data_IF_255428700976
#
_entry.id   IF_255428700976
#
_cell.length_a   1.000
_cell.length_b   1.000
_cell.length_c   1.000
_cell.angle_alpha   90.00
_cell.angle_beta   90.00
_cell.angle_gamma   90.00
#
_symmetry.space_group_name_H-M   'P 1'
#
loop_
_entity.id
_entity.type
_entity.pdbx_description
1 polymer ?
#
# COMPACT_ATOMS: atom_id res chain seq x y z
N UNK A 1 -28.86 -22.55 -0.26
CA UNK A 1 -27.16 -22.88 0.13
C UNK A 1 -26.67 -21.80 -0.80
N UNK A 2 -27.00 -20.92 -1.57
CA UNK A 2 -26.05 -20.37 -3.00
C UNK A 2 -25.52 -19.29 -2.14
N UNK A 3 -26.03 -18.24 -1.65
CA UNK A 3 -25.80 -17.03 -1.29
C UNK A 3 -24.56 -16.83 -0.49
N UNK A 4 -24.34 -17.89 0.54
CA UNK A 4 -23.19 -17.95 1.49
C UNK A 4 -21.71 -18.34 0.65
N UNK A 5 -22.10 -19.16 -0.75
CA UNK A 5 -20.96 -19.83 -1.38
C UNK A 5 -20.79 -18.55 -2.25
N UNK A 6 -21.46 -18.25 -2.93
CA UNK A 6 -21.28 -16.74 -3.52
C UNK A 6 -20.61 -16.04 -2.69
N UNK A 7 -21.17 -14.97 -1.84
CA UNK A 7 -20.37 -14.49 -0.63
C UNK A 7 -18.54 -15.43 -0.18
N UNK A 8 -18.49 -16.26 0.04
CA UNK A 8 -17.18 -16.72 0.11
C UNK A 8 -16.33 -16.89 -1.15
N UNK A 9 -17.10 -16.85 -2.52
CA UNK A 9 -16.02 -16.66 -3.80
C UNK A 9 -15.47 -15.62 -4.22
N UNK A 10 -16.58 -14.12 -3.80
CA UNK A 10 -16.62 -12.96 -3.32
C UNK A 10 -15.10 -12.56 -2.89
N UNK A 11 -15.16 -12.96 -1.30
CA UNK A 11 -14.31 -12.74 -0.40
C UNK A 11 -13.06 -13.35 -0.99
N UNK A 12 -12.76 -14.82 -1.59
CA UNK A 12 -11.53 -14.73 -1.76
C UNK A 12 -11.17 -14.79 -2.70
N UNK A 13 -11.55 -13.55 -4.14
CA UNK A 13 -11.65 -13.48 -4.93
C UNK A 13 -10.92 -11.62 -4.36
N UNK A 14 -11.28 -11.56 -4.17
CA UNK A 14 -11.32 -10.02 -3.22
C UNK A 14 -9.69 -10.04 -2.34
N UNK A 15 -9.94 -11.20 -1.83
CA UNK A 15 -8.25 -11.62 -0.52
C UNK A 15 -6.89 -11.92 -1.69
N UNK A 16 -7.66 -12.32 -2.72
CA UNK A 16 -5.93 -12.93 -3.83
C UNK A 16 -5.99 -11.32 -4.12
N UNK A 17 -6.81 -10.06 -4.98
CA UNK A 17 -6.41 -9.03 -5.34
C UNK A 17 -5.46 -8.41 -4.74
N UNK A 18 -6.28 -7.82 -3.61
CA UNK A 18 -4.97 -7.68 -2.63
C UNK A 18 -4.07 -8.02 -2.03
N UNK A 19 -3.92 -10.06 -2.01
CA UNK A 19 -2.63 -10.09 -1.74
C UNK A 19 -1.49 -9.51 -3.25
N UNK A 20 -1.98 -9.91 -4.48
CA UNK A 20 -1.12 -9.78 -5.81
C UNK A 20 -0.42 -8.13 -5.74
N UNK A 21 -1.16 -6.81 -5.00
CA UNK A 21 -1.23 -5.58 -4.96
C UNK A 21 -0.05 -5.61 -3.86
N UNK A 22 -0.29 -5.98 -2.69
CA UNK A 22 0.50 -6.15 -1.45
C UNK A 22 2.12 -6.82 -2.13
N UNK A 23 1.92 -7.98 -3.14
CA UNK A 23 3.35 -8.11 -3.73
C UNK A 23 3.83 -7.39 -4.61
N UNK A 24 3.13 -6.70 -4.99
CA UNK A 24 3.92 -5.84 -6.28
C UNK A 24 4.34 -4.65 -5.42
N UNK A 25 3.55 -3.80 -4.28
CA UNK A 25 3.95 -2.78 -3.45
C UNK A 25 4.89 -2.93 -3.09
N UNK A 26 5.38 -3.82 -2.41
CA UNK A 26 6.84 -4.46 -1.90
C UNK A 26 8.02 -4.50 -2.89
N UNK A 27 7.53 -4.93 -4.13
CA UNK A 27 8.39 -5.11 -5.16
C UNK A 27 8.84 -3.89 -6.07
N UNK A 28 8.37 -2.44 -4.98
CA UNK A 28 8.87 -1.26 -6.07
C UNK A 28 8.15 -1.04 -7.83
N UNK A 29 7.33 -2.55 -7.72
CA UNK A 29 7.03 -2.24 -9.55
C UNK A 29 5.56 -2.05 -9.55
N UNK A 30 5.32 -0.84 -9.48
CA UNK A 30 4.19 -0.03 -9.97
C UNK A 30 3.95 -0.06 -11.34
N UNK A 31 3.46 -1.19 -12.03
CA UNK A 31 3.08 -1.07 -13.09
C UNK A 31 2.04 -1.35 -13.14
N UNK A 32 0.81 -0.02 -13.33
CA UNK A 32 -0.51 -0.26 -14.23
C UNK A 32 -1.33 -0.49 -13.15
N UNK A 33 -2.46 0.43 -12.94
CA UNK A 33 -3.76 0.26 -12.08
C UNK A 33 -4.50 -0.67 -12.87
N UNK A 34 -3.75 -1.80 -13.59
CA UNK A 34 -4.91 -3.15 -14.28
C UNK A 34 -5.96 -3.85 -13.36
N UNK A 35 -7.13 -3.59 -12.82
CA UNK A 35 -7.98 -3.88 -12.18
C UNK A 35 -8.54 -3.57 -11.07
N UNK A 36 -8.91 -2.26 -11.12
CA UNK A 36 -10.03 -1.34 -10.41
C UNK A 36 -11.41 -1.56 -10.46
N UNK A 37 -11.51 -1.75 -11.86
CA UNK A 37 -12.88 -2.20 -12.43
C UNK A 37 -13.78 -3.70 -11.62
N UNK A 38 -12.87 -4.47 -11.99
CA UNK A 38 -13.28 -5.93 -11.11
C UNK A 38 -13.20 -5.56 -9.53
N UNK A 39 -12.17 -5.22 -8.61
CA UNK A 39 -12.58 -5.19 -7.29
C UNK A 39 -13.44 -4.20 -7.04
N UNK A 40 -13.95 -3.21 -7.93
CA UNK A 40 -15.27 -2.36 -7.52
C UNK A 40 -16.21 -3.17 -7.53
N UNK A 41 -16.41 -3.66 -8.53
CA UNK A 41 -17.71 -5.13 -8.96
C UNK A 41 -17.70 -5.88 -7.70
N UNK A 42 -16.66 -6.19 -7.57
CA UNK A 42 -16.51 -7.72 -6.25
C UNK A 42 -17.08 -6.94 -4.60
N UNK A 43 -16.14 -5.58 -4.52
CA UNK A 43 -16.91 -4.82 -3.14
C UNK A 43 -18.17 -4.43 -3.56
N UNK A 44 -18.69 -4.41 -4.41
CA UNK A 44 -20.25 -3.65 -4.52
C UNK A 44 -21.06 -5.16 -4.03
N UNK A 45 -20.29 -6.26 -4.72
CA UNK A 45 -21.24 -7.20 -4.77
C UNK A 45 -20.72 -7.99 -3.28
N UNK A 46 -19.78 -7.92 -2.29
CA UNK A 46 -19.59 -7.66 -0.72
C UNK A 46 -20.43 -7.05 -0.21
N UNK A 47 -20.80 -6.12 -0.44
CA UNK A 47 -21.70 -4.86 0.44
C UNK A 47 -23.41 -5.38 0.06
N UNK A 48 -23.46 -6.06 -1.26
CA UNK A 48 -25.15 -6.54 -0.92
C UNK A 48 -25.14 -7.75 -0.28
N UNK A 49 -24.09 -8.33 0.38
CA UNK A 49 -24.39 -9.43 1.45
C UNK A 49 -23.86 -9.12 2.87
N UNK A 50 -24.56 -7.48 3.05
CA UNK A 50 -24.11 -6.79 4.03
C UNK A 50 -25.52 -7.09 5.26
N UNK A 51 -26.77 -7.62 4.79
CA UNK A 51 -27.86 -7.79 4.90
C UNK A 51 -28.20 -8.45 6.40
N UNK A 52 -28.75 -8.29 7.24
CA UNK A 52 -29.03 -8.99 8.67
C UNK A 52 -29.23 -10.43 8.51
N UNK A 53 -27.89 -11.28 9.09
CA UNK A 53 -27.89 -13.09 8.82
C UNK A 53 -29.10 -13.68 9.35
N UNK A 54 -30.23 -14.35 9.51
CA UNK A 54 -31.02 -15.20 10.13
C UNK A 54 -30.28 -16.54 10.72
N UNK A 55 -29.26 -17.13 9.98
CA UNK A 55 -28.10 -18.12 10.91
C UNK A 55 -26.77 -17.30 10.91
N UNK A 56 -25.75 -17.91 12.01
CA UNK A 56 -24.36 -17.49 12.19
C UNK A 56 -23.64 -17.91 10.69
N UNK A 57 -22.88 -17.42 10.13
CA UNK A 57 -21.92 -17.72 8.99
C UNK A 57 -21.24 -18.85 9.22
N UNK A 58 -20.62 -19.87 8.17
CA UNK A 58 -19.92 -20.99 8.39
C UNK A 58 -18.58 -20.22 8.43
N UNK A 59 -18.03 -21.91 9.58
CA UNK A 59 -16.16 -21.21 9.49
C UNK A 59 -15.51 -21.07 8.41
N UNK A 60 -16.01 -21.39 7.25
CA UNK A 60 -15.08 -21.08 6.21
C UNK A 60 -15.28 -19.66 5.84
N UNK A 61 -16.44 -18.80 5.67
CA UNK A 61 -16.47 -17.76 5.91
C UNK A 61 -16.07 -16.83 6.31
N UNK A 62 -16.20 -17.01 7.92
CA UNK A 62 -15.44 -16.54 8.69
C UNK A 62 -14.13 -16.55 8.63
N UNK A 63 -13.18 -17.32 8.45
CA UNK A 63 -11.99 -17.49 7.92
C UNK A 63 -11.47 -16.45 7.08
N UNK A 64 -12.52 -16.74 5.86
CA UNK A 64 -12.10 -15.92 4.74
C UNK A 64 -12.15 -14.38 4.90
N UNK A 65 -13.67 -14.26 5.82
CA UNK A 65 -13.27 -12.64 5.93
C UNK A 65 -12.06 -12.31 6.97
N UNK A 66 -11.64 -13.08 8.21
CA UNK A 66 -10.62 -12.73 8.68
C UNK A 66 -9.59 -12.20 7.46
N UNK A 67 -9.46 -13.08 6.90
CA UNK A 67 -7.78 -13.34 6.02
C UNK A 67 -8.04 -12.07 5.26
N UNK A 68 -9.37 -11.76 4.64
CA UNK A 68 -9.45 -10.42 3.49
C UNK A 68 -9.17 -8.87 4.75
N UNK A 69 -9.78 -9.26 6.07
CA UNK A 69 -9.21 -7.87 7.03
C UNK A 69 -7.83 -7.67 7.22
N UNK A 70 -7.52 -9.12 7.07
CA UNK A 70 -5.39 -8.85 7.56
C UNK A 70 -4.92 -8.43 5.96
N UNK A 71 -5.14 -8.61 5.14
CA UNK A 71 -5.03 -8.33 3.59
C UNK A 71 -5.20 -6.66 3.65
N UNK A 72 -6.37 -5.90 4.24
CA UNK A 72 -6.58 -5.02 4.14
C UNK A 72 -5.77 -4.44 5.32
N UNK A 73 -5.35 -4.28 5.89
CA UNK A 73 -4.50 -3.40 6.91
C UNK A 73 -3.27 -3.36 6.63
N UNK A 74 -2.76 -4.60 5.96
CA UNK A 74 -1.51 -4.55 5.61
C UNK A 74 -1.32 -3.71 4.42
N UNK A 75 -2.14 -3.93 3.18
CA UNK A 75 -2.01 -2.70 2.48
C UNK A 75 -2.62 -1.60 2.93
N UNK A 76 -2.90 -0.85 4.16
CA UNK A 76 -3.27 0.27 4.20
C UNK A 76 -1.93 0.73 5.09
N UNK A 77 -1.15 -0.38 5.49
CA UNK A 77 0.40 0.20 6.62
C UNK A 77 1.03 0.33 5.51
N UNK A 78 1.09 -0.46 4.25
CA UNK A 78 1.87 -0.65 3.31
C UNK A 78 1.81 1.36 2.42
N UNK A 79 0.62 1.94 2.15
CA UNK A 79 -0.08 3.27 1.96
C UNK A 79 0.68 4.04 2.69
N UNK A 80 0.49 4.21 3.96
CA UNK A 80 1.05 4.85 5.40
C UNK A 80 2.59 4.80 4.91
N UNK A 81 3.45 4.29 4.64
CA UNK A 81 4.58 3.68 4.88
C UNK A 81 5.55 4.55 3.81
N UNK A 82 4.34 4.31 2.28
CA UNK A 82 5.17 5.03 1.24
C UNK A 82 4.39 6.68 1.16
N UNK A 83 3.70 6.71 1.49
CA UNK A 83 3.31 8.27 2.40
C UNK A 83 4.33 9.34 3.09
N UNK A 84 4.63 8.93 4.00
CA UNK A 84 5.20 9.11 4.32
C UNK A 84 6.72 9.07 3.90
N UNK A 85 7.30 8.22 3.45
CA UNK A 85 8.40 8.22 2.30
C UNK A 85 8.74 9.20 1.40
N UNK A 86 7.25 9.67 0.77
CA UNK A 86 7.26 10.54 -0.14
C UNK A 86 6.97 12.62 0.43
N UNK A 87 6.77 11.99 1.97
CA UNK A 87 6.37 13.22 2.73
C UNK A 87 7.76 13.77 2.98
N UNK A 88 8.46 12.55 3.45
CA UNK A 88 10.11 13.03 3.87
C UNK A 88 10.83 13.47 2.70
N UNK A 89 10.29 13.11 1.30
CA UNK A 89 11.29 13.28 0.24
C UNK A 89 10.93 15.12 -0.13
N UNK A 90 9.64 15.21 -0.15
CA UNK A 90 9.27 16.40 -0.60
C UNK A 90 9.77 17.51 0.65
N UNK A 91 10.02 17.18 1.67
CA UNK A 91 10.74 17.72 3.19
C UNK A 91 11.83 18.12 2.71
N UNK A 92 12.74 17.06 1.82
CA UNK A 92 13.90 17.12 1.77
C UNK A 92 14.37 18.17 0.93
N UNK A 93 13.50 18.20 -0.55
CA UNK A 93 13.70 18.97 -1.72
C UNK A 93 13.30 20.18 -0.77
N UNK A 94 12.37 20.95 -0.13
CA UNK A 94 11.85 22.13 0.23
C UNK A 94 12.83 22.61 1.24
N UNK A 95 13.78 22.00 1.70
CA UNK A 95 15.08 22.53 2.70
C UNK A 95 16.27 22.09 1.69
N UNK A 96 15.87 21.95 0.24
CA UNK A 96 17.22 21.61 -0.36
C UNK A 96 17.38 22.71 -1.50
N UNK A 97 17.17 23.90 -1.39
CA UNK A 97 18.18 25.43 -2.07
C UNK A 97 18.35 26.54 -0.82
N UNK A 98 19.36 25.80 -0.40
CA UNK A 98 20.57 26.64 0.38
C UNK A 98 22.14 26.30 0.02
N UNK A 99 22.17 26.31 -1.32
CA UNK A 99 23.81 26.45 -1.55
C UNK A 99 23.94 27.80 -1.90
N UNK A 100 24.90 28.71 -1.21
CA UNK A 100 26.36 28.17 -1.28
C UNK A 100 27.19 28.84 -0.05
N UNK A 101 27.95 27.46 0.03
CA UNK A 101 29.40 28.29 1.03
C UNK A 101 30.43 26.70 1.29
N UNK A 102 30.96 26.62 0.40
CA UNK A 102 32.42 26.30 0.64
C UNK A 102 33.29 26.99 1.34
N UNK A 103 33.79 25.98 2.25
CA UNK A 103 34.90 27.01 3.03
C UNK A 103 35.99 26.45 1.76
N UNK A 104 36.88 27.72 1.48
CA UNK A 104 37.99 27.42 0.96
C UNK A 104 38.56 26.25 1.59
N UNK A 105 39.49 25.51 0.50
CA UNK A 105 40.63 24.81 0.35
C UNK A 105 41.57 25.74 1.12
N UNK A 106 42.16 25.94 2.50
CA UNK A 106 43.59 26.23 2.92
C UNK A 106 44.46 25.67 1.78
N UNK A 107 44.88 26.28 0.76
CA UNK A 107 45.91 25.94 -0.11
C UNK A 107 47.28 26.57 0.65
N UNK A 108 48.02 25.55 1.40
CA UNK A 108 49.14 25.87 1.93
C UNK A 108 49.85 26.53 0.78
N UNK A 109 50.15 28.00 0.82
CA UNK A 109 51.36 28.87 0.02
C UNK A 109 52.09 28.88 1.10
N UNK A 110 53.13 28.17 1.15
CA UNK A 110 54.63 28.47 1.40
C UNK A 110 55.20 29.74 0.41
N UNK A 111 55.71 30.71 1.41
CA UNK A 111 56.38 31.69 0.74
C UNK A 111 57.46 31.91 1.28
N UNK A 112 58.63 30.98 0.76
CA UNK A 112 60.10 31.26 0.87
C UNK A 112 60.67 33.02 0.89
N UNK A 113 61.30 33.58 1.38
CA UNK A 113 62.11 34.34 0.99
C UNK A 113 62.54 34.91 2.30
N UNK A 114 63.68 35.72 2.92
CA UNK A 114 65.00 35.26 2.17
C UNK A 114 65.96 35.68 3.83
#
# INVERSE_FOLDING_TARGET
MDAEKEELETVLALTAILRDRLARLDDAALTSASGSAQEAALLLKLGSFATPRRSPPSPALQRAVLELQEKVQGLDHQLRLRMAAVTAGLKALANGVDGPSSPSRGVGRSLGSA
#
